data_IF_339724088313
#
_entry.id   IF_339724088313
#
_cell.length_a   1.000
_cell.length_b   1.000
_cell.length_c   1.000
_cell.angle_alpha   90.00
_cell.angle_beta   90.00
_cell.angle_gamma   90.00
#
_symmetry.space_group_name_H-M   'P 1'
#
loop_
_entity.id
_entity.type
_entity.pdbx_description
1 polymer ?
#
# COMPACT_ATOMS: atom_id res chain seq x y z
N UNK A 1 7.28 -6.62 2.45
CA UNK A 1 6.13 -7.74 2.80
C UNK A 1 6.66 -7.73 4.78
N UNK A 2 7.32 -8.36 4.81
CA UNK A 2 7.94 -8.72 6.40
C UNK A 2 7.58 -7.73 7.54
N UNK A 3 8.26 -6.82 7.20
CA UNK A 3 8.59 -5.42 7.95
C UNK A 3 6.53 -4.85 8.26
N UNK A 4 5.85 -5.02 6.86
CA UNK A 4 5.10 -4.88 7.36
C UNK A 4 3.29 -5.59 8.10
N UNK A 5 4.05 -6.82 7.91
CA UNK A 5 3.23 -8.10 8.25
C UNK A 5 3.44 -7.78 9.87
N UNK A 6 5.03 -7.36 10.64
CA UNK A 6 5.05 -7.41 11.56
C UNK A 6 4.52 -5.92 12.08
N UNK A 7 4.89 -4.89 11.96
CA UNK A 7 4.03 -4.16 12.07
C UNK A 7 2.33 -3.76 12.64
N UNK A 8 1.74 -4.51 11.46
CA UNK A 8 0.48 -4.86 11.73
C UNK A 8 0.28 -5.57 13.04
N UNK A 9 0.68 -7.13 13.16
CA UNK A 9 0.71 -7.89 14.29
C UNK A 9 1.63 -7.22 15.43
N UNK A 10 2.09 -5.89 15.71
CA UNK A 10 2.34 -5.34 17.20
C UNK A 10 1.36 -4.19 17.24
N UNK A 11 0.94 -3.85 16.23
CA UNK A 11 -0.36 -2.91 16.50
C UNK A 11 -1.92 -4.18 17.30
N UNK A 12 -1.55 -4.88 16.02
CA UNK A 12 -3.43 -6.06 16.92
C UNK A 12 -3.00 -6.47 18.39
N UNK A 13 -1.73 -7.12 18.72
CA UNK A 13 -1.18 -7.29 19.92
C UNK A 13 -1.56 -6.30 21.22
N UNK A 14 -0.84 -4.68 20.59
CA UNK A 14 -0.57 -3.23 21.42
C UNK A 14 -2.50 -3.15 22.15
N UNK A 15 -3.08 -3.57 20.48
CA UNK A 15 -4.50 -3.16 20.88
C UNK A 15 -5.33 -4.32 21.75
N UNK A 16 -5.13 -5.55 21.71
CA UNK A 16 -5.97 -6.76 22.30
C UNK A 16 -5.51 -6.50 24.15
N UNK A 17 -3.89 -6.13 24.00
CA UNK A 17 -3.21 -5.41 25.38
C UNK A 17 -4.37 -4.54 26.17
N UNK A 18 -4.41 -3.26 25.19
CA UNK A 18 -5.10 -2.58 25.50
C UNK A 18 -6.65 -2.56 26.58
N UNK A 19 -7.42 -3.33 25.25
CA UNK A 19 -8.46 -4.33 25.84
C UNK A 19 -8.80 -5.22 27.11
N UNK A 20 -7.96 -6.11 27.15
CA UNK A 20 -7.49 -6.74 28.39
C UNK A 20 -7.26 -5.96 29.53
N UNK A 21 -6.81 -4.92 29.58
CA UNK A 21 -6.10 -3.74 30.83
C UNK A 21 -7.44 -3.03 31.16
N UNK A 22 -8.45 -2.73 30.06
CA UNK A 22 -9.50 -1.65 30.78
C UNK A 22 -10.82 -2.85 31.07
N UNK A 23 -10.98 -4.29 31.24
CA UNK A 23 -11.66 -5.00 31.41
C UNK A 23 -11.11 -6.06 32.57
N UNK A 24 -11.53 -5.97 33.58
CA UNK A 24 -11.51 -6.65 34.70
C UNK A 24 -12.01 -8.53 34.78
N UNK A 25 -12.95 -8.41 33.74
CA UNK A 25 -13.05 -10.01 33.73
C UNK A 25 -12.79 -10.76 32.23
N UNK A 26 -11.81 -11.76 32.25
CA UNK A 26 -11.54 -12.39 30.71
C UNK A 26 -12.83 -12.51 29.61
N UNK A 27 -14.03 -13.15 30.16
CA UNK A 27 -14.94 -13.65 29.22
C UNK A 27 -15.39 -12.03 28.80
N UNK A 28 -15.61 -10.80 29.41
CA UNK A 28 -15.76 -9.61 28.83
C UNK A 28 -15.19 -9.59 27.62
N UNK A 29 -13.45 -9.41 28.34
CA UNK A 29 -12.61 -9.13 26.95
C UNK A 29 -12.48 -10.30 25.73
N UNK A 30 -12.85 -11.74 26.03
CA UNK A 30 -13.37 -12.07 25.03
C UNK A 30 -14.74 -11.90 24.24
N UNK A 31 -15.25 -11.06 24.70
CA UNK A 31 -16.81 -10.57 23.85
C UNK A 31 -16.32 -9.32 23.25
N UNK A 32 -16.04 -8.66 23.73
CA UNK A 32 -15.31 -7.29 23.25
C UNK A 32 -13.88 -7.38 22.39
N UNK A 33 -13.62 -8.03 22.06
CA UNK A 33 -12.37 -8.39 20.88
C UNK A 33 -13.01 -8.56 19.74
N UNK A 34 -13.66 -9.68 19.21
CA UNK A 34 -14.30 -9.50 18.18
C UNK A 34 -15.80 -8.28 17.93
N UNK A 35 -16.29 -7.51 18.56
CA UNK A 35 -16.47 -6.64 18.89
C UNK A 35 -15.96 -5.13 17.73
N UNK A 36 -14.38 -5.44 18.33
CA UNK A 36 -13.41 -4.58 17.79
C UNK A 36 -12.94 -4.58 16.52
N UNK A 37 -12.75 -6.17 16.01
CA UNK A 37 -11.79 -6.54 15.34
C UNK A 37 -12.93 -6.84 14.07
N UNK A 38 -14.51 -6.97 14.02
CA UNK A 38 -15.07 -7.35 13.23
C UNK A 38 -15.72 -5.89 12.07
N UNK A 39 -15.67 -4.60 12.69
CA UNK A 39 -15.24 -3.58 11.70
C UNK A 39 -14.10 -3.56 11.25
N UNK A 40 -12.75 -3.80 12.03
CA UNK A 40 -11.67 -3.44 11.49
C UNK A 40 -11.49 -4.50 9.97
N UNK A 41 -11.69 -5.43 10.23
CA UNK A 41 -12.35 -6.16 8.63
C UNK A 41 -12.85 -6.08 7.91
N UNK A 42 -14.19 -5.38 8.09
CA UNK A 42 -15.03 -5.02 7.18
C UNK A 42 -14.49 -3.41 6.31
N UNK A 43 -13.89 -2.65 7.32
CA UNK A 43 -13.84 -1.22 6.99
C UNK A 43 -12.20 -1.32 6.69
N UNK A 44 -11.52 -2.43 6.27
CA UNK A 44 -10.33 -2.63 5.78
C UNK A 44 -10.25 -2.28 4.57
N UNK A 45 -11.22 -2.32 3.83
CA UNK A 45 -11.45 -2.23 2.37
C UNK A 45 -10.92 -3.37 1.56
N UNK A 46 -10.74 -4.32 2.28
CA UNK A 46 -10.47 -6.02 2.08
C UNK A 46 -11.56 -7.02 1.44
N UNK A 47 -12.68 -6.76 2.77
CA UNK A 47 -13.67 -7.70 2.57
C UNK A 47 -14.97 -7.43 1.43
N UNK A 48 -15.13 -5.98 1.91
CA UNK A 48 -15.87 -4.78 0.55
C UNK A 48 -15.01 -3.80 -0.01
N UNK A 49 -15.15 -3.65 -1.28
CA UNK A 49 -14.07 -2.98 -1.76
C UNK A 49 -14.78 -1.32 -1.11
N UNK A 50 -13.75 -0.20 -1.27
CA UNK A 50 -14.34 1.45 -0.75
C UNK A 50 -15.28 1.87 -1.55
N UNK A 51 -15.25 1.31 -3.33
CA UNK A 51 -16.17 1.74 -3.85
C UNK A 51 -17.86 0.99 -3.85
N UNK A 52 -18.24 -0.10 -3.25
CA UNK A 52 -18.87 -0.35 -3.11
C UNK A 52 -19.50 -0.25 -1.90
N UNK A 53 -19.07 0.09 -0.79
CA UNK A 53 -19.01 0.69 0.78
C UNK A 53 -19.47 1.88 0.29
N UNK A 54 -19.13 3.03 -0.56
CA UNK A 54 -19.22 4.26 -0.98
C UNK A 54 -20.68 4.45 -1.42
N UNK A 55 -21.40 3.27 -2.31
CA UNK A 55 -22.77 3.05 -2.77
C UNK A 55 -23.30 3.10 -1.81
N UNK A 56 -23.11 2.06 -0.92
CA UNK A 56 -24.13 1.78 0.08
C UNK A 56 -24.17 2.54 1.20
N UNK A 57 -24.69 3.48 1.16
CA UNK A 57 -24.54 4.14 2.26
C UNK A 57 -25.50 4.28 3.66
N UNK A 58 -26.74 3.26 3.88
CA UNK A 58 -27.15 2.58 4.66
C UNK A 58 -25.87 1.37 5.72
N UNK A 59 -24.52 1.19 5.09
CA UNK A 59 -23.37 0.52 5.47
C UNK A 59 -22.88 1.49 6.00
N UNK A 60 -22.86 2.31 5.53
CA UNK A 60 -21.96 3.45 6.43
C UNK A 60 -22.78 4.11 7.26
N UNK A 61 -23.87 4.53 7.16
CA UNK A 61 -24.58 4.98 7.93
C UNK A 61 -24.70 3.82 9.48
N UNK A 62 -24.59 2.67 8.93
CA UNK A 62 -25.23 1.28 10.73
C UNK A 62 -23.86 1.68 10.67
N UNK A 63 -22.81 1.47 10.69
CA UNK A 63 -21.38 1.62 11.16
C UNK A 63 -21.05 2.98 11.82
N UNK A 64 -21.34 4.06 10.94
CA UNK A 64 -21.20 5.39 11.66
C UNK A 64 -21.70 5.96 13.12
N UNK A 65 -22.89 5.07 12.63
CA UNK A 65 -23.93 5.02 14.04
C UNK A 65 -23.22 4.48 15.76
N UNK A 66 -22.85 3.52 15.02
CA UNK A 66 -22.16 2.43 15.93
C UNK A 66 -20.82 2.83 16.54
N UNK A 67 -20.43 3.92 16.02
CA UNK A 67 -19.35 4.72 16.63
C UNK A 67 -19.65 6.11 16.80
N UNK A 68 -20.63 6.14 16.61
CA UNK A 68 -21.15 8.08 17.13
C UNK A 68 -22.57 8.05 16.97
N UNK A 69 -23.12 8.26 18.39
CA UNK A 69 -24.80 9.03 18.33
C UNK A 69 -24.78 10.49 18.07
N UNK A 70 -24.17 10.50 17.43
CA UNK A 70 -24.45 12.19 16.96
C UNK A 70 -23.74 12.42 15.20
N UNK A 71 -24.57 11.88 14.33
CA UNK A 71 -23.68 12.31 12.73
C UNK A 71 -24.57 13.51 12.57
N UNK A 72 -23.50 14.71 12.23
CA UNK A 72 -23.72 15.77 11.86
C UNK A 72 -24.09 15.46 10.48
N UNK A 73 -25.41 16.10 10.11
CA UNK A 73 -26.07 16.05 9.02
C UNK A 73 -25.32 16.52 7.28
N UNK A 74 -23.97 17.21 7.88
CA UNK A 74 -22.98 17.73 6.49
C UNK A 74 -21.99 16.45 6.26
N UNK A 75 -22.08 15.63 6.62
CA UNK A 75 -21.39 14.69 5.82
C UNK A 75 -21.77 14.05 4.44
N UNK A 76 -22.51 14.73 3.90
CA UNK A 76 -23.50 14.71 2.53
C UNK A 76 -22.70 16.03 1.41
N UNK A 77 -21.28 15.34 2.23
CA UNK A 77 -20.48 15.96 0.36
C UNK A 77 -20.13 14.87 -0.30
N UNK A 78 -21.18 14.76 -1.30
CA UNK A 78 -20.89 14.09 -2.17
C UNK A 78 -19.50 13.28 -2.38
N UNK A 79 -19.23 12.06 -1.96
CA UNK A 79 -17.32 11.82 -2.06
C UNK A 79 -17.38 11.96 -3.03
N UNK A 80 -15.79 12.47 -3.38
CA UNK A 80 -15.99 13.15 -4.90
C UNK A 80 -14.83 11.84 -6.14
N UNK A 81 -14.93 11.06 -5.11
CA UNK A 81 -14.49 9.59 -5.95
C UNK A 81 -14.99 8.47 -5.34
N UNK A 82 -15.41 7.54 -6.40
CA UNK A 82 -15.84 6.10 -5.70
C UNK A 82 -15.23 5.52 -4.68
N UNK A 83 -13.77 6.07 -4.71
CA UNK A 83 -12.10 4.79 -3.91
C UNK A 83 -12.03 5.93 -2.70
N UNK A 84 -12.54 7.15 -2.60
CA UNK A 84 -12.21 8.17 -1.80
C UNK A 84 -12.70 7.33 -0.39
N UNK A 85 -11.94 7.45 0.95
CA UNK A 85 -11.85 6.38 1.59
C UNK A 85 -12.44 7.28 3.25
N UNK A 86 -13.95 6.96 3.24
CA UNK A 86 -14.48 7.72 4.75
C UNK A 86 -13.61 7.92 5.73
N UNK A 87 -14.49 8.96 6.40
CA UNK A 87 -13.73 9.41 7.47
C UNK A 87 -13.51 8.53 8.33
N UNK A 88 -14.47 7.71 8.69
CA UNK A 88 -13.98 6.84 9.97
C UNK A 88 -13.20 5.26 9.73
N UNK A 89 -13.41 5.27 8.23
CA UNK A 89 -12.35 4.14 7.95
C UNK A 89 -10.64 4.61 8.07
N UNK A 90 -10.24 6.28 8.38
CA UNK A 90 -9.24 6.60 8.60
C UNK A 90 -8.85 6.07 9.54
N UNK A 91 -9.30 5.89 10.80
CA UNK A 91 -8.96 5.06 12.06
C UNK A 91 -8.65 3.43 11.89
N UNK A 92 -9.19 3.13 11.29
CA UNK A 92 -9.11 2.11 11.25
C UNK A 92 -7.33 1.49 10.57
N UNK A 93 -6.44 0.94 12.06
CA UNK A 93 -5.59 0.65 11.36
C UNK A 93 -5.22 -0.25 10.82
N UNK A 94 -6.30 -1.91 9.99
CA UNK A 94 -6.21 -2.89 9.22
C UNK A 94 -6.11 -2.42 7.71
N UNK A 95 -6.76 -0.97 7.76
CA UNK A 95 -7.22 0.03 6.25
C UNK A 95 -5.29 0.02 6.25
N UNK A 96 -4.60 0.74 6.82
CA UNK A 96 -3.44 1.27 6.16
C UNK A 96 -2.32 0.47 5.83
N UNK A 97 -2.63 -0.93 6.80
CA UNK A 97 -1.80 -2.18 6.67
C UNK A 97 -2.27 -2.55 5.40
N UNK A 98 -3.36 -2.69 5.31
CA UNK A 98 -3.84 -3.87 4.10
C UNK A 98 -3.26 -3.30 2.89
N UNK A 99 -3.60 -1.57 2.73
CA UNK A 99 -3.42 -0.65 1.46
C UNK A 99 -2.13 -0.74 1.31
N UNK A 100 -1.11 -0.62 2.35
CA UNK A 100 0.35 -0.86 1.90
C UNK A 100 0.72 -2.04 1.34
N UNK A 101 -0.02 -2.78 1.95
CA UNK A 101 0.34 -3.96 1.62
C UNK A 101 -0.03 -4.76 0.21
N UNK A 102 -0.71 -3.96 -0.53
CA UNK A 102 -1.97 -4.26 -1.71
C UNK A 102 -0.75 -3.03 -2.80
N UNK A 103 -0.25 -2.24 -2.00
CA UNK A 103 0.37 -1.15 -2.95
C UNK A 103 2.26 -1.95 -2.96
N UNK A 104 2.62 -2.23 -1.65
CA UNK A 104 3.91 -3.34 -1.98
C UNK A 104 4.22 -4.23 -2.87
N UNK A 105 3.10 -5.38 -2.77
CA UNK A 105 2.57 -6.16 -4.27
C UNK A 105 2.68 -6.07 -5.25
N UNK A 106 2.20 -4.92 -5.70
CA UNK A 106 2.23 -4.47 -7.01
C UNK A 106 3.51 -3.48 -7.10
N UNK A 107 3.86 -3.05 -6.55
CA UNK A 107 4.96 -1.77 -6.76
C UNK A 107 6.71 -2.83 -6.55
N UNK A 108 6.68 -3.38 -5.66
CA UNK A 108 8.12 -3.50 -4.68
C UNK A 108 7.95 -5.51 -5.11
N UNK A 109 7.79 -6.24 -6.32
CA UNK A 109 7.58 -7.38 -6.70
C UNK A 109 9.11 -6.99 -7.77
N UNK A 110 9.57 -8.44 -7.59
CA UNK A 110 10.91 -8.05 -8.49
C UNK A 110 11.10 -7.95 -9.67
N UNK A 111 10.17 -7.98 -10.33
CA UNK A 111 9.52 -7.71 -12.20
C UNK A 111 9.76 -6.08 -11.93
N UNK A 112 8.10 -5.54 -11.54
CA UNK A 112 7.97 -4.13 -11.52
C UNK A 112 8.91 -3.09 -11.13
N UNK A 113 9.66 -3.54 -9.79
CA UNK A 113 10.40 -2.89 -9.00
C UNK A 113 11.46 -2.30 -10.09
N UNK A 114 11.99 -2.88 -11.18
CA UNK A 114 13.11 -3.08 -11.90
C UNK A 114 12.29 -2.48 -13.03
N UNK A 115 11.11 -2.88 -13.90
CA UNK A 115 10.44 -2.07 -14.93
C UNK A 115 10.37 -0.51 -14.47
N UNK A 116 9.82 -0.31 -12.69
CA UNK A 116 9.99 1.19 -12.43
C UNK A 116 11.24 1.73 -12.38
N UNK A 117 12.77 1.19 -11.83
CA UNK A 117 13.56 1.63 -12.10
C UNK A 117 14.31 2.33 -13.13
N UNK A 118 14.17 1.01 -14.49
CA UNK A 118 14.14 1.53 -15.60
C UNK A 118 13.50 2.65 -16.42
N UNK A 119 12.48 2.52 -16.36
CA UNK A 119 11.75 3.88 -16.43
C UNK A 119 11.61 4.72 -15.89
N UNK A 120 12.14 4.89 -14.65
CA UNK A 120 12.68 6.25 -13.79
C UNK A 120 13.74 6.49 -14.31
N UNK A 121 15.00 5.98 -15.10
CA UNK A 121 16.46 6.23 -15.43
C UNK A 121 15.93 7.07 -16.37
N UNK A 122 15.36 5.92 -17.40
CA UNK A 122 14.74 6.78 -18.90
C UNK A 122 14.00 7.81 -19.13
N UNK A 123 13.59 8.23 -18.28
CA UNK A 123 12.68 9.81 -18.17
C UNK A 123 13.48 10.53 -17.54
N UNK A 124 14.95 10.12 -16.85
CA UNK A 124 15.70 11.31 -16.19
C UNK A 124 16.49 11.68 -17.48
N UNK A 125 16.54 10.51 -18.50
CA UNK A 125 17.60 11.11 -19.45
C UNK A 125 17.08 11.66 -20.60
N UNK A 126 15.78 11.67 -20.92
CA UNK A 126 14.56 12.48 -21.36
C UNK A 126 14.23 13.52 -21.17
N UNK A 127 14.51 13.81 -19.57
CA UNK A 127 14.16 15.23 -19.41
C UNK A 127 15.53 16.14 -19.33
N UNK A 128 16.81 15.86 -19.64
CA UNK A 128 17.60 16.56 -20.13
C UNK A 128 17.97 17.56 -21.69
N UNK A 129 17.98 18.34 -21.52
CA UNK A 129 17.18 19.41 -22.94
C UNK A 129 18.77 18.72 -23.52
N UNK A 130 19.98 18.60 -23.22
CA UNK A 130 21.00 18.41 -24.20
C UNK A 130 21.48 16.60 -24.22
N UNK A 131 21.62 16.10 -25.00
CA UNK A 131 22.00 14.50 -24.82
C UNK A 131 23.24 14.80 -24.97
N UNK A 132 24.07 14.20 -24.61
CA UNK A 132 25.76 13.95 -25.20
C UNK A 132 25.35 12.23 -25.82
N UNK A 133 26.19 11.84 -26.73
CA UNK A 133 26.08 11.02 -27.00
C UNK A 133 26.25 9.29 -26.15
N UNK A 134 26.88 9.63 -25.06
CA UNK A 134 26.99 8.74 -24.01
C UNK A 134 25.40 8.63 -23.59
N UNK A 135 25.00 9.90 -23.36
CA UNK A 135 23.16 9.58 -22.70
C UNK A 135 22.28 8.88 -23.52
N UNK A 136 22.51 9.14 -25.03
CA UNK A 136 21.57 8.48 -25.72
C UNK A 136 21.94 6.78 -26.23
N UNK A 137 23.27 6.74 -26.04
CA UNK A 137 23.48 4.99 -26.04
C UNK A 137 22.91 4.67 -24.76
N UNK A 138 22.90 4.75 -23.79
CA UNK A 138 22.32 4.60 -22.63
C UNK A 138 20.78 4.63 -22.65
N UNK A 139 20.77 5.73 -22.89
CA UNK A 139 18.94 5.61 -23.09
C UNK A 139 18.48 4.44 -23.89
N UNK A 140 18.99 4.26 -25.14
CA UNK A 140 18.87 2.64 -25.98
C UNK A 140 18.90 1.77 -24.93
N UNK A 141 20.24 1.34 -24.52
CA UNK A 141 20.07 -0.03 -23.55
C UNK A 141 19.28 0.15 -22.60
N UNK A 142 18.73 1.10 -21.93
CA UNK A 142 17.94 1.08 -20.88
C UNK A 142 16.23 0.83 -21.81
N UNK A 143 15.86 1.16 -22.92
CA UNK A 143 14.79 1.18 -23.48
C UNK A 143 14.43 -0.14 -23.85
N UNK A 144 15.56 -1.38 -24.41
CA UNK A 144 15.95 -2.43 -24.79
C UNK A 144 16.27 -3.06 -23.59
N UNK A 145 16.51 -3.24 -22.25
CA UNK A 145 16.46 -3.81 -20.79
C UNK A 145 15.01 -3.49 -20.52
N UNK A 146 14.17 -2.30 -20.67
CA UNK A 146 12.50 -2.31 -20.29
C UNK A 146 11.94 -3.64 -21.56
N UNK A 147 12.02 -3.07 -22.54
CA UNK A 147 11.24 -4.16 -23.72
C UNK A 147 11.54 -5.95 -23.48
N UNK A 148 12.87 -6.20 -23.17
CA UNK A 148 13.13 -7.25 -22.43
C UNK A 148 12.15 -7.55 -21.23
N UNK A 149 12.39 -7.02 -20.00
CA UNK A 149 11.33 -7.24 -19.21
C UNK A 149 10.24 -7.02 -18.88
N UNK A 150 8.98 -6.15 -20.27
CA UNK A 150 8.62 -6.48 -20.34
C UNK A 150 7.59 -7.66 -21.23
N UNK A 151 8.57 -8.38 -21.71
CA UNK A 151 8.46 -10.14 -22.60
C UNK A 151 9.16 -10.83 -21.65
N UNK A 152 9.69 -11.09 -20.18
CA UNK A 152 10.97 -11.65 -20.29
C UNK A 152 10.06 -13.12 -20.15
N UNK A 153 10.97 -14.50 -20.55
CA UNK A 153 10.43 -16.06 -20.33
C UNK A 153 11.59 -16.34 -20.03
N UNK A 154 11.70 -17.21 -19.31
CA UNK A 154 12.29 -18.71 -18.88
C UNK A 154 11.84 -19.83 -19.06
N UNK A 155 12.92 -21.10 -19.18
CA UNK A 155 12.35 -22.43 -18.97
C UNK A 155 12.22 -22.53 -17.26
N UNK A 156 12.51 -21.53 -16.33
CA UNK A 156 12.26 -22.52 -15.18
C UNK A 156 12.54 -20.45 -14.34
N UNK A 157 12.01 -21.10 -12.97
CA UNK A 157 12.35 -19.88 -12.41
C UNK A 157 12.89 -18.90 -11.85
N UNK A 158 13.80 -20.25 -11.64
CA UNK A 158 15.54 -19.54 -11.32
C UNK A 158 16.51 -19.24 -12.49
N UNK A 159 15.91 -19.40 -13.98
CA UNK A 159 17.18 -18.92 -15.15
C UNK A 159 16.11 -17.36 -15.02
N UNK A 160 14.52 -17.40 -14.60
CA UNK A 160 14.06 -16.06 -14.61
C UNK A 160 14.93 -14.92 -13.62
N UNK A 161 15.09 -15.41 -12.36
CA UNK A 161 16.13 -15.37 -11.20
C UNK A 161 17.73 -14.65 -12.19
N UNK A 162 17.87 -15.36 -12.65
CA UNK A 162 19.05 -14.89 -13.64
C UNK A 162 19.07 -14.16 -14.52
N UNK A 163 18.41 -14.11 -14.86
CA UNK A 163 18.19 -12.95 -16.27
C UNK A 163 17.66 -11.64 -15.57
N UNK A 164 16.86 -11.57 -14.78
CA UNK A 164 16.77 -10.43 -13.64
C UNK A 164 17.59 -9.99 -12.72
N UNK A 165 18.57 -10.96 -12.34
CA UNK A 165 19.86 -10.34 -11.56
C UNK A 165 20.98 -9.98 -12.70
N UNK A 166 21.02 -10.43 -13.49
CA UNK A 166 21.42 -10.05 -15.58
C UNK A 166 20.91 -8.30 -15.98
N UNK A 167 19.85 -8.08 -15.74
CA UNK A 167 18.89 -6.31 -15.91
C UNK A 167 19.79 -5.78 -14.21
N UNK A 168 19.72 -6.15 -13.51
CA UNK A 168 20.13 -5.32 -12.21
C UNK A 168 21.76 -4.80 -12.76
N UNK A 169 22.61 -5.68 -13.15
CA UNK A 169 24.46 -5.37 -13.35
C UNK A 169 23.72 -4.63 -14.65
N UNK A 170 22.76 -4.43 -15.51
CA UNK A 170 22.81 -3.24 -16.37
C UNK A 170 22.17 -2.06 -15.75
N UNK A 171 21.32 -2.16 -15.30
CA UNK A 171 20.71 -1.00 -14.46
C UNK A 171 21.66 -0.06 -13.31
N UNK A 172 22.61 -1.14 -12.84
CA UNK A 172 23.93 -0.76 -11.87
C UNK A 172 24.90 -0.31 -12.88
N UNK A 173 24.70 0.04 -13.91
CA UNK A 173 25.95 0.58 -15.15
C UNK A 173 26.61 -0.17 -14.98
N UNK A 174 27.07 -1.16 -14.46
CA UNK A 174 28.30 -2.91 -14.47
C UNK A 174 28.71 -3.29 -16.01
N UNK A 175 27.52 -3.59 -16.69
CA UNK A 175 27.77 -3.59 -18.73
C UNK A 175 26.83 -3.09 -19.18
N UNK A 176 27.01 -2.72 -20.36
CA UNK A 176 26.14 -1.99 -21.10
C UNK A 176 24.85 -3.44 -21.66
N UNK A 177 23.72 -3.20 -22.20
CA UNK A 177 23.01 -4.06 -22.83
C UNK A 177 23.14 -4.89 -23.62
N UNK A 178 23.14 -6.23 -23.38
CA UNK A 178 23.23 -7.11 -24.71
C UNK A 178 22.33 -8.21 -25.08
N UNK A 179 21.88 -8.05 -25.59
CA UNK A 179 20.43 -9.14 -26.31
C UNK A 179 21.60 -10.80 -26.17
N UNK A 180 22.20 -10.97 -26.62
CA UNK A 180 23.23 -12.20 -26.56
C UNK A 180 22.79 -13.12 -25.34
N UNK A 181 23.23 -11.91 -24.11
CA UNK A 181 22.90 -12.86 -23.06
C UNK A 181 21.07 -13.49 -22.27
N UNK A 182 20.39 -13.11 -23.35
CA UNK A 182 19.03 -13.19 -23.44
C UNK A 182 18.40 -14.15 -24.69
N UNK A 183 19.27 -14.82 -25.28
CA UNK A 183 18.77 -15.45 -26.29
C UNK A 183 18.70 -16.76 -25.90
N UNK A 184 18.30 -17.49 -24.48
CA UNK A 184 17.88 -18.40 -24.51
C UNK A 184 16.10 -18.04 -23.27
N UNK A 185 16.20 -16.96 -23.35
CA UNK A 185 14.99 -16.11 -22.51
C UNK A 185 14.00 -16.68 -23.09
N UNK A 186 13.17 -17.76 -23.94
CA UNK A 186 12.34 -18.11 -24.35
C UNK A 186 11.82 -19.57 -23.40
N UNK A 187 10.81 -19.54 -23.51
CA UNK A 187 10.29 -21.02 -22.47
C UNK A 187 8.43 -20.49 -21.91
N UNK A 188 7.94 -21.49 -21.11
CA UNK A 188 6.50 -21.38 -20.76
C UNK A 188 6.18 -20.70 -19.21
N UNK A 189 7.26 -20.23 -19.17
CA UNK A 189 7.11 -19.50 -18.04
C UNK A 189 7.47 -17.70 -17.91
N UNK A 190 6.47 -16.85 -17.65
CA UNK A 190 6.68 -15.68 -18.03
C UNK A 190 6.83 -14.90 -16.98
N UNK A 191 7.22 -13.70 -16.62
CA UNK A 191 8.01 -12.77 -15.64
C UNK A 191 6.76 -12.75 -14.87
N UNK A 192 5.49 -12.34 -15.75
CA UNK A 192 4.17 -11.61 -15.76
C UNK A 192 3.16 -12.59 -14.95
N UNK A 193 3.33 -13.61 -15.22
CA UNK A 193 2.82 -14.68 -14.17
C UNK A 193 3.25 -15.12 -13.24
N UNK A 194 4.50 -15.12 -12.89
CA UNK A 194 5.43 -15.23 -11.52
C UNK A 194 5.05 -13.97 -10.72
N UNK A 195 5.56 -13.28 -11.02
CA UNK A 195 5.68 -12.09 -10.24
C UNK A 195 4.31 -10.92 -10.05
N UNK A 196 3.36 -10.55 -11.10
CA UNK A 196 2.55 -9.52 -11.21
C UNK A 196 1.52 -10.29 -10.99
N UNK A 197 0.52 -9.58 -10.09
CA UNK A 197 -1.07 -11.03 -9.84
C UNK A 197 -1.81 -9.29 -10.53
N UNK A 198 -2.66 -9.78 -11.37
CA UNK A 198 -3.29 -8.82 -12.58
C UNK A 198 -4.22 -8.14 -11.48
N UNK A 199 -5.30 -8.71 -10.89
CA UNK A 199 -6.42 -8.41 -10.04
C UNK A 199 -5.64 -7.36 -9.20
N UNK A 200 -4.71 -7.20 -8.64
CA UNK A 200 -3.76 -6.26 -7.88
C UNK A 200 -3.34 -5.03 -8.77
N UNK A 201 -2.64 -5.16 -9.98
CA UNK A 201 -2.50 -4.47 -10.89
C UNK A 201 -3.57 -3.67 -11.29
N UNK A 202 -4.55 -4.23 -11.92
CA UNK A 202 -5.87 -3.60 -12.08
C UNK A 202 -6.36 -2.73 -10.84
N UNK A 203 -6.33 -2.89 -9.52
CA UNK A 203 -6.95 -2.14 -8.66
C UNK A 203 -5.81 -0.76 -8.45
N UNK A 204 -4.17 -0.91 -8.26
CA UNK A 204 -3.35 -0.36 -8.82
C UNK A 204 -3.77 0.91 -9.83
N UNK A 205 -3.68 0.48 -10.82
CA UNK A 205 -4.30 1.18 -12.27
C UNK A 205 -5.40 2.12 -12.23
N UNK A 206 -6.62 1.36 -11.51
CA UNK A 206 -7.54 2.28 -11.24
C UNK A 206 -7.75 3.22 -10.11
N UNK A 207 -7.00 3.49 -9.07
CA UNK A 207 -6.95 4.18 -8.17
C UNK A 207 -6.03 5.56 -8.93
N UNK A 208 -4.54 4.85 -9.57
CA UNK A 208 -4.15 5.81 -10.33
C UNK A 208 -4.79 6.78 -11.27
N UNK A 209 -6.20 5.95 -12.27
CA UNK A 209 -6.16 7.04 -12.60
C UNK A 209 -7.35 8.00 -12.61
N UNK A 210 -7.99 7.39 -11.20
CA UNK A 210 -8.73 8.53 -10.39
C UNK A 210 -8.27 9.66 -9.99
N UNK A 211 -7.00 9.30 -9.35
CA UNK A 211 -5.85 9.62 -8.81
C UNK A 211 -5.17 11.04 -9.77
N UNK A 212 -5.47 10.91 -10.88
CA UNK A 212 -4.48 11.65 -12.04
C UNK A 212 -5.34 12.06 -12.88
N UNK A 213 -7.09 11.97 -12.49
CA UNK A 213 -7.81 12.58 -13.66
C UNK A 213 -7.55 14.00 -13.35
N UNK A 214 -7.60 14.63 -14.68
CA UNK A 214 -7.23 16.23 -14.48
C UNK A 214 -8.78 17.26 -14.78
N UNK A 215 -9.70 16.17 -15.00
CA UNK A 215 -10.77 17.03 -15.58
C UNK A 215 -11.74 17.62 -14.15
N UNK A 216 -11.03 17.08 -12.69
CA UNK A 216 -10.83 17.31 -11.37
C UNK A 216 -10.25 18.39 -11.11
N UNK A 217 -11.30 19.33 -10.36
CA UNK A 217 -10.67 20.53 -9.52
C UNK A 217 -9.51 20.21 -8.46
N UNK A 218 -10.26 18.72 -7.81
CA UNK A 218 -9.28 18.26 -6.78
C UNK A 218 -9.23 17.01 -7.29
N UNK A 219 -7.89 17.12 -6.36
CA UNK A 219 -7.00 14.94 -6.53
C UNK A 219 -7.52 14.60 -5.05
N UNK A 220 -8.36 13.85 -4.93
CA UNK A 220 -8.94 13.68 -3.79
C UNK A 220 -7.94 12.06 -2.96
N UNK A 221 -8.50 11.41 -1.66
CA UNK A 221 -6.95 10.51 -1.38
C UNK A 221 -7.96 9.36 -1.82
N UNK A 222 -7.63 8.91 -2.80
CA UNK A 222 -7.94 7.63 -3.44
C UNK A 222 -7.49 6.56 -2.47
N UNK A 223 -8.17 5.44 -2.51
CA UNK A 223 -7.26 4.23 -1.71
C UNK A 223 -6.36 3.44 -2.83
N UNK A 224 -5.64 2.88 -2.31
CA UNK A 224 -4.31 2.61 -3.27
C UNK A 224 -3.77 3.74 -4.02
N UNK A 225 -3.90 5.17 -4.04
CA UNK A 225 -3.42 5.70 -4.38
C UNK A 225 -2.09 5.81 -4.04
N UNK A 226 -0.68 6.53 -5.77
CA UNK A 226 0.33 6.05 -5.10
C UNK A 226 1.10 7.35 -3.96
N UNK A 227 0.27 8.01 -4.44
CA UNK A 227 0.72 9.53 -3.09
C UNK A 227 -0.71 9.52 -2.28
N UNK A 228 -0.31 9.97 -1.34
CA UNK A 228 -0.98 10.83 -0.27
C UNK A 228 -1.44 12.30 -0.16
N UNK A 229 -2.42 13.16 -0.08
CA UNK A 229 -1.81 14.96 -0.25
C UNK A 229 -3.08 15.11 1.13
N UNK A 230 -2.50 15.73 2.19
CA UNK A 230 -2.76 16.18 3.24
C UNK A 230 -2.03 17.24 3.79
N UNK A 231 -3.26 18.65 3.82
CA UNK A 231 -2.55 19.76 4.58
C UNK A 231 -1.71 20.56 3.38
N UNK A 232 -2.19 19.99 1.93
CA UNK A 232 -1.23 20.12 0.85
C UNK A 232 -0.12 19.67 0.29
N UNK A 233 0.50 18.80 1.32
CA UNK A 233 1.94 18.53 1.06
C UNK A 233 1.66 16.90 0.38
N UNK A 234 2.27 16.82 -0.82
CA UNK A 234 2.26 15.15 -1.19
C UNK A 234 3.27 14.54 -0.61
N UNK A 235 3.29 13.22 -0.21
CA UNK A 235 3.47 11.98 0.28
C UNK A 235 3.34 10.75 -0.13
N UNK A 236 4.11 9.98 -0.35
CA UNK A 236 4.41 8.40 -0.83
C UNK A 236 3.53 7.74 0.29
N UNK A 237 2.34 6.95 -0.80
CA UNK A 237 1.87 5.57 0.35
C UNK A 237 2.56 5.12 1.13
N UNK A 238 4.15 4.59 0.88
CA UNK A 238 4.49 3.96 1.98
C UNK A 238 4.96 4.82 3.07
N UNK A 239 5.28 5.74 2.72
CA UNK A 239 5.81 6.72 4.23
C UNK A 239 4.97 7.06 4.66
N UNK A 240 3.88 7.30 4.09
CA UNK A 240 2.02 7.62 4.88
C UNK A 240 1.68 6.65 5.90
N UNK A 241 1.44 5.56 5.32
CA UNK A 241 1.26 4.14 5.72
C UNK A 241 2.05 3.85 7.07
N UNK A 242 3.04 3.39 6.73
CA UNK A 242 4.16 3.35 8.00
C UNK A 242 4.17 4.73 9.06
N UNK A 243 3.93 5.53 8.95
CA UNK A 243 4.19 6.57 9.81
C UNK A 243 3.05 6.25 10.54
N UNK A 244 1.34 6.61 9.79
CA UNK A 244 0.59 6.00 11.05
C UNK A 244 0.37 4.82 11.21
N UNK A 245 0.80 3.67 10.76
CA UNK A 245 0.92 2.36 11.67
C UNK A 245 1.94 2.66 12.96
N UNK A 246 3.14 2.99 12.62
CA UNK A 246 4.00 3.71 14.05
C UNK A 246 3.08 4.24 14.97
N UNK A 247 2.67 5.50 14.68
CA UNK A 247 1.80 6.58 15.62
C UNK A 247 0.79 5.96 16.47
N UNK A 248 0.35 4.85 15.70
CA UNK A 248 -1.27 4.45 16.02
C UNK A 248 -0.53 3.33 17.35
N UNK A 249 0.15 2.65 16.44
CA UNK A 249 1.08 1.65 18.00
C UNK A 249 1.47 2.03 18.49
N UNK A 250 2.27 3.12 18.87
CA UNK A 250 3.14 3.74 19.75
C UNK A 250 1.86 4.86 20.87
N UNK A 251 1.21 5.44 19.80
CA UNK A 251 0.11 5.98 20.83
C UNK A 251 -0.98 4.86 21.16
N UNK A 252 -1.41 3.38 21.10
CA UNK A 252 -2.00 2.53 21.89
C UNK A 252 -1.03 1.79 23.26
N UNK A 253 0.24 1.74 23.04
CA UNK A 253 0.94 1.39 23.95
C UNK A 253 1.31 2.74 25.13
N UNK A 254 1.29 3.72 24.61
CA UNK A 254 1.13 5.17 25.22
C UNK A 254 0.25 5.09 26.72
N UNK A 255 -1.00 4.95 25.38
CA UNK A 255 -2.19 4.44 26.70
C UNK A 255 -2.34 3.76 27.20
N UNK A 256 -1.46 2.29 27.06
CA UNK A 256 -1.82 1.05 27.86
C UNK A 256 -0.79 1.26 29.09
N UNK A 257 -0.23 1.98 28.74
CA UNK A 257 1.11 2.13 29.76
C UNK A 257 0.40 3.49 30.39
N UNK A 258 -0.28 4.35 30.37
CA UNK A 258 -1.09 5.09 31.37
C UNK A 258 -1.99 4.91 31.87
N UNK A 259 -2.86 3.90 31.38
CA UNK A 259 -4.32 3.31 32.34
C UNK A 259 -3.16 1.94 33.70
N UNK A 260 -2.47 1.35 33.09
CA UNK A 260 -2.08 0.36 34.28
C UNK A 260 -1.53 1.45 35.22
N UNK A 261 -0.42 2.56 34.59
CA UNK A 261 -0.29 3.68 35.95
C UNK A 261 -1.16 4.10 36.40
N UNK A 262 -2.06 4.37 36.42
CA UNK A 262 -3.43 4.58 36.97
C UNK A 262 -3.69 3.64 37.86
N UNK A 263 -3.98 2.37 37.33
CA UNK A 263 -4.29 1.59 38.50
C UNK A 263 -3.52 1.23 39.40
N UNK A 264 -2.22 1.54 39.24
CA UNK A 264 -1.58 0.79 40.58
C UNK A 264 -1.63 1.93 41.26
N UNK A 265 -1.38 3.00 40.66
CA UNK A 265 -1.47 4.55 41.77
C UNK A 265 -3.19 4.48 42.67
N UNK A 266 -4.19 3.86 42.52
CA UNK A 266 -5.18 3.85 43.11
C UNK A 266 -5.17 2.81 43.87
N UNK A 267 -4.38 1.27 43.68
CA UNK A 267 -4.51 0.32 44.53
C UNK A 267 -3.29 0.31 45.51
N UNK A 268 -2.65 1.59 45.85
CA UNK A 268 -1.54 1.82 46.64
C UNK A 268 -1.89 2.75 47.56
N UNK A 269 -3.09 3.09 47.07
CA UNK A 269 -4.15 4.71 48.29
C UNK A 269 -5.03 3.69 48.74
#
# INVERSE_FOLDING_TARGET
YLGIMLMTAIGGVSLGLLISSLVADPKTAANIVPLVLIPQIIMGGALIKYEDMNRNLALLYALSHWFSEHPSKEQEKKMASKLEVPFVCQFIAMRWSYEEMIVAQAKLNPLTRRQDRTQREIDRIVAKRDQAPTDRQRLEDLKEALALLSGLEAESPSELDHYLGLVDQILDRKRPFDRALFKNATGPVTAEQIYVNQKVSDLISNAEMEQSDYRRGNRPNVFFGAKKRYFGIKVGVFAFNTTVLIMSTLGLLGLLHWILRKQLEVRRS
#
